data_IF_700542311237
#
_entry.id   IF_700542311237
#
_cell.length_a   1.000
_cell.length_b   1.000
_cell.length_c   1.000
_cell.angle_alpha   90.00
_cell.angle_beta   90.00
_cell.angle_gamma   90.00
#
_symmetry.space_group_name_H-M   'P 1'
#
loop_
_entity.id
_entity.type
_entity.pdbx_description
1 polymer ?
#
# COMPACT_ATOMS: atom_id res chain seq x y z
N UNK A 1 -1.86 -17.56 71.07
CA UNK A 1 -3.14 -17.76 70.38
C UNK A 1 -3.73 -16.39 69.56
N UNK A 2 -3.38 -15.66 68.12
CA UNK A 2 -3.95 -14.56 67.74
C UNK A 2 -5.24 -15.22 66.94
N UNK A 3 -6.17 -14.70 66.89
CA UNK A 3 -7.52 -14.91 66.21
C UNK A 3 -7.28 -14.15 64.91
N UNK A 4 -7.81 -14.36 64.03
CA UNK A 4 -7.81 -13.36 62.55
C UNK A 4 -9.42 -12.93 62.80
N UNK A 5 -9.44 -11.82 62.15
CA UNK A 5 -10.24 -10.97 61.87
C UNK A 5 -10.06 -10.36 60.05
N UNK A 6 -10.69 -11.43 59.14
CA UNK A 6 -10.31 -10.35 57.71
C UNK A 6 -11.50 -9.92 57.80
N UNK A 7 -11.20 -8.45 57.26
CA UNK A 7 -12.69 -7.54 56.48
C UNK A 7 -12.21 -7.22 55.11
N UNK A 8 -13.25 -8.02 54.52
CA UNK A 8 -13.11 -8.03 52.51
C UNK A 8 -13.73 -6.86 52.70
N UNK A 9 -12.83 -5.65 51.91
CA UNK A 9 -13.88 -5.07 50.68
C UNK A 9 -13.31 -5.35 49.62
N UNK A 10 -14.37 -6.22 48.97
CA UNK A 10 -14.01 -6.14 47.44
C UNK A 10 -14.70 -4.78 46.73
N UNK A 11 -13.92 -3.80 46.30
CA UNK A 11 -14.17 -3.00 45.01
C UNK A 11 -14.07 -2.87 43.81
N UNK A 12 -15.15 -3.55 43.19
CA UNK A 12 -15.39 -4.21 42.00
C UNK A 12 -14.77 -2.75 41.12
N UNK A 13 -13.94 -2.24 40.51
CA UNK A 13 -13.89 -1.61 39.32
C UNK A 13 -14.24 -1.92 37.84
N UNK A 14 -15.01 -1.63 37.64
CA UNK A 14 -15.84 -1.62 36.16
C UNK A 14 -15.04 -0.86 35.70
N UNK A 15 -13.97 -1.83 34.67
CA UNK A 15 -13.26 -1.16 34.04
C UNK A 15 -14.00 -1.25 32.48
N UNK A 16 -14.84 0.06 32.76
CA UNK A 16 -15.14 0.64 31.35
C UNK A 16 -13.90 1.07 29.98
N UNK A 17 -13.58 0.01 29.65
CA UNK A 17 -11.88 0.31 28.38
C UNK A 17 -13.26 0.82 27.01
N UNK A 18 -13.65 2.17 26.89
CA UNK A 18 -13.97 2.47 26.11
C UNK A 18 -12.78 2.20 25.24
N UNK A 19 -12.49 1.54 24.40
CA UNK A 19 -11.42 1.39 23.32
C UNK A 19 -11.88 2.28 22.91
N UNK A 20 -11.12 3.23 22.40
CA UNK A 20 -11.37 4.66 21.27
C UNK A 20 -10.64 4.11 20.04
N UNK A 21 -11.17 3.20 19.70
CA UNK A 21 -11.14 2.86 17.91
C UNK A 21 -11.15 4.15 17.10
N UNK A 22 -10.14 5.23 17.05
CA UNK A 22 -9.76 6.04 15.37
C UNK A 22 -9.63 4.70 14.54
N UNK A 23 -10.70 4.43 13.88
CA UNK A 23 -10.22 3.44 12.77
C UNK A 23 -10.34 5.25 11.39
N UNK A 24 -9.09 5.17 10.73
CA UNK A 24 -8.58 6.34 9.85
C UNK A 24 -9.47 5.59 8.62
N UNK A 25 -10.97 6.75 7.99
CA UNK A 25 -11.73 6.06 6.99
C UNK A 25 -11.12 5.70 5.71
N UNK A 26 -9.81 5.88 5.59
CA UNK A 26 -8.89 5.34 4.29
C UNK A 26 -7.84 4.70 4.30
N UNK A 27 -7.07 3.67 3.36
CA UNK A 27 -6.02 3.34 3.29
C UNK A 27 -4.32 3.61 3.07
N UNK A 28 -3.51 3.76 3.94
CA UNK A 28 -2.31 4.22 3.36
C UNK A 28 -1.83 3.38 3.06
N UNK A 29 -0.38 4.49 2.22
CA UNK A 29 1.16 3.65 2.35
C UNK A 29 1.83 4.38 2.35
N UNK A 30 2.27 3.72 3.28
CA UNK A 30 3.91 4.22 4.02
C UNK A 30 5.18 4.06 3.74
N UNK A 31 5.92 4.74 3.24
CA UNK A 31 7.26 5.05 3.49
C UNK A 31 8.30 4.05 3.80
N UNK A 32 9.12 3.27 4.21
CA UNK A 32 9.98 2.88 4.88
C UNK A 32 11.31 2.24 4.32
N UNK A 33 12.09 1.34 5.26
CA UNK A 33 13.33 0.91 4.77
C UNK A 33 13.13 -0.46 5.54
N UNK A 34 13.95 -1.32 5.23
CA UNK A 34 14.07 -2.48 5.95
C UNK A 34 12.38 -3.45 5.80
N UNK A 35 12.62 -4.01 4.58
CA UNK A 35 11.25 -4.66 4.11
C UNK A 35 11.47 -5.62 5.14
N UNK A 36 12.42 -6.64 6.21
CA UNK A 36 11.83 -7.71 6.59
C UNK A 36 11.71 -7.56 8.38
N UNK A 37 12.30 -6.21 8.65
CA UNK A 37 11.77 -5.69 9.97
C UNK A 37 13.44 -6.17 10.89
N UNK A 38 14.26 -7.24 10.11
CA UNK A 38 15.69 -7.43 10.88
C UNK A 38 17.17 -6.39 10.65
N UNK A 39 17.56 -6.14 12.01
CA UNK A 39 18.81 -5.22 11.66
C UNK A 39 19.41 -6.03 11.14
N UNK A 40 20.58 -5.61 10.38
CA UNK A 40 21.56 -6.11 9.98
C UNK A 40 21.43 -6.83 8.59
N UNK A 41 20.40 -6.88 8.09
CA UNK A 41 20.20 -7.42 6.69
C UNK A 41 20.73 -7.06 5.50
N UNK A 42 20.57 -7.70 4.70
CA UNK A 42 20.68 -6.96 3.27
C UNK A 42 19.73 -6.16 2.93
N UNK A 43 18.31 -6.03 3.45
CA UNK A 43 17.76 -5.16 3.01
C UNK A 43 17.41 -4.10 4.00
N UNK A 44 18.01 -3.60 4.93
CA UNK A 44 18.16 -2.67 5.67
C UNK A 44 17.75 -0.72 4.74
N UNK A 45 18.73 -1.34 3.54
CA UNK A 45 18.71 -0.17 3.08
C UNK A 45 18.18 -0.15 1.94
N UNK A 46 16.69 -0.99 1.55
CA UNK A 46 16.15 -1.06 0.75
C UNK A 46 14.22 -0.34 0.69
N UNK A 47 14.49 1.07 -0.06
CA UNK A 47 12.97 1.08 0.14
C UNK A 47 12.06 0.36 0.08
N UNK A 48 10.56 -0.02 0.41
CA UNK A 48 9.53 -0.27 0.40
C UNK A 48 8.27 0.69 0.63
N UNK A 49 7.23 0.46 0.01
CA UNK A 49 6.14 0.59 -0.09
C UNK A 49 5.31 -0.52 1.19
N UNK A 50 4.52 0.29 2.35
CA UNK A 50 3.53 -0.68 3.34
C UNK A 50 2.18 -0.76 2.95
N UNK A 51 2.24 -1.60 2.01
CA UNK A 51 1.02 -1.99 1.54
C UNK A 51 -0.04 -2.38 2.42
N UNK A 52 -0.08 -2.83 3.32
CA UNK A 52 -0.57 -4.03 3.93
C UNK A 52 -2.52 -3.18 4.07
N UNK A 53 -2.55 -1.69 4.30
CA UNK A 53 -3.78 -1.70 4.52
C UNK A 53 -4.59 -1.62 2.60
N UNK A 54 -3.51 -2.16 1.59
CA UNK A 54 -4.29 -1.81 0.53
C UNK A 54 -5.66 -2.46 0.06
N UNK A 55 -6.67 -2.24 -0.36
CA UNK A 55 -8.32 -2.61 -0.87
C UNK A 55 -8.97 -2.68 0.73
N UNK A 56 -8.14 -2.11 1.72
CA UNK A 56 -9.30 -2.58 3.20
C UNK A 56 -10.50 -1.70 2.42
N UNK A 57 -10.65 -0.49 2.10
CA UNK A 57 -11.74 0.19 2.27
C UNK A 57 -12.46 -0.24 0.53
N UNK A 58 -12.30 -1.05 0.09
CA UNK A 58 -12.47 -1.41 -1.62
C UNK A 58 -13.85 -2.14 -1.36
N UNK A 59 -14.62 -1.70 0.10
CA UNK A 59 -16.74 -1.85 -0.78
C UNK A 59 -17.37 -1.57 0.81
N UNK A 60 -18.31 -2.54 1.04
CA UNK A 60 -19.59 -2.34 2.30
C UNK A 60 -18.73 -2.85 3.15
N UNK A 61 -17.65 -4.06 2.86
CA UNK A 61 -17.22 -4.30 4.40
C UNK A 61 -15.25 -4.17 3.86
N UNK A 62 -14.26 -4.77 5.06
CA UNK A 62 -13.16 -4.47 4.82
C UNK A 62 -12.87 -5.72 3.91
N UNK A 63 -11.55 -5.50 2.69
CA UNK A 63 -11.35 -6.08 2.10
C UNK A 63 -12.32 -6.99 0.68
N UNK A 64 -13.73 -6.50 0.10
CA UNK A 64 -14.51 -7.44 -0.32
C UNK A 64 -13.85 -7.51 -1.75
N UNK A 65 -13.14 -5.97 -2.45
CA UNK A 65 -12.40 -6.12 -3.52
C UNK A 65 -10.98 -6.54 -3.49
N UNK A 66 -10.70 -6.75 -4.45
CA UNK A 66 -8.96 -7.15 -4.20
C UNK A 66 -8.86 -6.00 -5.90
N UNK A 67 -9.38 -4.92 -5.97
CA UNK A 67 -9.05 -3.29 -6.53
C UNK A 67 -9.93 -2.24 -5.50
N UNK A 68 -9.91 -1.33 -5.97
CA UNK A 68 -10.75 0.33 -5.75
C UNK A 68 -11.78 0.69 -6.34
N UNK A 69 -12.90 0.36 -6.32
CA UNK A 69 -14.10 1.06 -6.92
C UNK A 69 -13.79 2.35 -6.77
N UNK A 70 -13.76 3.09 -8.43
CA UNK A 70 -14.03 4.43 -8.36
C UNK A 70 -15.52 4.75 -8.58
N UNK A 71 -15.55 5.97 -7.75
CA UNK A 71 -16.70 6.60 -7.74
C UNK A 71 -17.38 7.97 -8.92
N UNK A 72 -18.73 7.45 -9.48
CA UNK A 72 -18.87 8.71 -10.31
C UNK A 72 -19.07 10.28 -9.58
N UNK A 73 -18.13 11.01 -10.47
CA UNK A 73 -17.63 12.59 -10.07
C UNK A 73 -18.77 12.98 -11.36
N UNK A 74 -19.12 14.78 -10.07
CA UNK A 74 -19.86 16.16 -11.15
C UNK A 74 -18.67 16.45 -12.13
N UNK A 75 -17.28 16.23 -12.20
CA UNK A 75 -16.22 16.96 -13.40
C UNK A 75 -17.03 16.30 -14.45
N UNK A 76 -17.12 16.57 -15.18
CA UNK A 76 -16.55 15.87 -17.15
C UNK A 76 -15.04 15.54 -17.15
N UNK A 77 -14.32 16.19 -16.71
CA UNK A 77 -12.99 15.95 -17.22
C UNK A 77 -12.77 15.14 -16.62
N UNK A 78 -13.04 14.11 -15.46
CA UNK A 78 -12.87 12.92 -14.74
C UNK A 78 -14.09 12.55 -14.52
N UNK A 79 -14.62 11.68 -15.01
CA UNK A 79 -16.13 11.25 -14.85
C UNK A 79 -16.38 10.28 -13.35
N UNK A 80 -14.96 9.96 -12.93
CA UNK A 80 -14.82 9.05 -11.62
C UNK A 80 -13.43 9.03 -10.80
N UNK A 81 -13.76 8.71 -9.98
CA UNK A 81 -12.47 9.31 -8.57
C UNK A 81 -12.74 8.60 -7.16
N UNK A 82 -11.45 8.26 -6.89
CA UNK A 82 -11.39 7.97 -5.09
C UNK A 82 -10.68 9.35 -4.45
N UNK A 83 -11.01 9.19 -3.27
CA UNK A 83 -9.91 10.14 -2.27
C UNK A 83 -8.75 9.12 -2.09
N UNK A 84 -7.68 10.30 -0.81
CA UNK A 84 -6.86 9.78 -0.27
C UNK A 84 -6.53 8.49 0.58
N UNK A 85 -6.33 7.46 0.33
CA UNK A 85 -6.17 6.23 1.10
C UNK A 85 -5.23 6.32 2.78
N UNK A 86 -5.30 6.68 3.62
CA UNK A 86 -5.17 5.88 4.94
C UNK A 86 -5.11 6.28 6.32
N UNK A 87 -4.65 5.39 7.31
CA UNK A 87 -3.92 5.59 8.48
C UNK A 87 -4.16 4.56 9.58
N UNK A 88 -3.18 3.78 10.39
CA UNK A 88 -4.10 3.30 11.65
C UNK A 88 -2.54 2.23 11.91
N UNK A 89 -1.86 1.51 11.58
CA UNK A 89 -1.45 0.70 12.70
C UNK A 89 -0.16 1.15 13.88
N UNK A 90 0.68 2.35 13.81
CA UNK A 90 1.46 2.97 14.78
C UNK A 90 0.05 3.22 15.72
N UNK A 91 -0.20 4.15 15.53
CA UNK A 91 -1.36 4.81 16.77
C UNK A 91 -2.23 4.57 17.21
N UNK A 92 -2.97 2.78 16.82
CA UNK A 92 -2.98 1.69 17.68
C UNK A 92 -2.71 0.88 18.27
N UNK A 93 -1.20 0.71 18.38
CA UNK A 93 -0.34 0.25 19.37
C UNK A 93 0.01 1.06 20.04
N UNK A 94 0.33 2.28 19.73
CA UNK A 94 1.18 3.74 20.55
C UNK A 94 0.43 5.05 20.68
N UNK A 95 -0.93 4.92 20.78
CA UNK A 95 -1.57 6.42 21.31
C UNK A 95 -1.19 7.46 21.46
N UNK A 96 0.12 7.21 22.12
CA UNK A 96 0.47 8.33 23.07
C UNK A 96 1.93 8.73 22.31
N UNK A 97 2.23 7.74 21.81
CA UNK A 97 3.84 8.25 21.55
C UNK A 97 3.68 9.56 20.31
N UNK A 98 4.84 10.64 20.94
CA UNK A 98 5.01 11.70 20.29
C UNK A 98 5.26 11.96 18.94
N UNK A 99 5.82 10.54 18.32
CA UNK A 99 6.43 10.63 17.10
C UNK A 99 6.15 8.93 16.53
N UNK A 100 6.10 8.70 15.58
CA UNK A 100 5.91 7.04 14.75
C UNK A 100 7.66 6.99 14.53
N UNK A 101 7.68 6.41 15.87
CA UNK A 101 9.09 5.22 15.58
C UNK A 101 8.72 3.94 15.37
N UNK A 102 8.72 3.59 14.34
CA UNK A 102 9.32 2.03 13.92
C UNK A 102 10.97 2.21 13.77
N UNK A 103 11.66 1.52 14.60
CA UNK A 103 12.87 2.09 14.46
C UNK A 103 13.79 1.52 13.29
N UNK A 104 13.08 0.20 13.00
CA UNK A 104 13.70 -0.40 11.82
C UNK A 104 13.49 -0.15 10.32
N UNK A 105 12.17 0.82 10.59
CA UNK A 105 11.21 0.90 9.27
C UNK A 105 10.94 2.10 8.82
N UNK A 106 11.46 2.72 9.86
CA UNK A 106 11.24 4.51 9.40
C UNK A 106 13.30 4.79 8.81
N UNK A 107 13.01 5.49 7.53
CA UNK A 107 14.28 6.45 7.17
C UNK A 107 15.00 6.84 8.27
N UNK A 108 16.19 6.71 8.53
CA UNK A 108 17.03 7.53 9.03
C UNK A 108 17.41 9.41 8.37
N UNK A 109 17.43 10.11 9.52
CA UNK A 109 17.82 11.29 8.81
C UNK A 109 17.00 12.65 8.97
N UNK A 110 17.21 13.46 8.17
CA UNK A 110 16.12 14.81 8.14
C UNK A 110 15.63 14.65 6.56
N UNK A 111 14.68 14.45 5.65
CA UNK A 111 13.90 14.37 4.31
C UNK A 111 14.63 16.02 3.64
N UNK A 112 15.09 15.78 3.01
CA UNK A 112 15.91 16.76 1.76
C UNK A 112 17.55 16.88 2.38
N UNK A 113 17.66 16.25 3.41
CA UNK A 113 19.03 16.46 3.69
C UNK A 113 20.19 15.02 4.07
N UNK A 114 19.04 13.60 4.96
CA UNK A 114 19.68 12.97 4.85
C UNK A 114 19.73 11.99 3.62
N UNK A 115 18.62 11.83 3.25
CA UNK A 115 17.86 11.43 2.11
C UNK A 115 16.72 12.12 1.20
N UNK A 116 16.51 11.89 -0.06
CA UNK A 116 15.57 12.39 -1.18
C UNK A 116 14.49 11.17 -2.12
N UNK A 117 13.12 10.94 -0.47
CA UNK A 117 12.37 10.06 -1.50
C UNK A 117 11.48 10.50 -2.55
N UNK A 118 11.53 10.11 -3.83
CA UNK A 118 10.99 10.36 -4.93
C UNK A 118 10.06 8.83 -5.39
N UNK A 119 8.78 9.59 -5.77
CA UNK A 119 7.85 8.40 -5.63
C UNK A 119 7.57 8.72 -7.53
N UNK A 120 7.90 7.69 -8.10
CA UNK A 120 8.31 7.45 -9.47
C UNK A 120 6.99 6.85 -10.52
N UNK A 121 5.55 7.41 -11.13
CA UNK A 121 5.08 6.54 -12.22
C UNK A 121 5.36 5.72 -13.02
N UNK A 122 5.92 3.93 -12.84
CA UNK A 122 6.71 3.74 -13.77
C UNK A 122 5.11 3.02 -14.97
N UNK A 123 4.18 2.46 -14.53
CA UNK A 123 3.54 2.49 -15.64
C UNK A 123 1.94 2.97 -15.43
N UNK A 124 0.82 3.29 -16.20
CA UNK A 124 0.17 4.07 -15.98
C UNK A 124 -0.94 3.08 -16.63
N UNK A 125 -2.14 3.04 -16.63
CA UNK A 125 -3.41 2.96 -17.44
C UNK A 125 -4.26 4.20 -18.12
N UNK A 126 -4.19 4.02 -19.55
CA UNK A 126 -5.02 4.88 -20.05
C UNK A 126 -6.22 5.61 -19.30
N UNK A 127 -6.26 7.17 -19.47
CA UNK A 127 -7.57 7.93 -18.48
C UNK A 127 -7.67 7.52 -17.42
N UNK A 128 -6.58 6.87 -16.61
CA UNK A 128 -6.34 7.31 -15.57
C UNK A 128 -5.50 8.54 -14.68
N UNK A 129 -5.42 9.43 -13.91
CA UNK A 129 -4.59 10.23 -13.53
C UNK A 129 -4.42 10.01 -11.66
N UNK A 130 -3.42 10.50 -11.27
CA UNK A 130 -3.08 10.49 -9.83
C UNK A 130 -2.95 12.04 -9.46
N UNK A 131 -3.45 12.31 -8.04
CA UNK A 131 -3.93 13.92 -7.99
C UNK A 131 -3.51 13.99 -6.92
N UNK A 132 -2.16 15.09 -6.04
CA UNK A 132 -2.14 15.58 -5.04
C UNK A 132 -2.73 17.00 -5.06
N UNK A 133 -3.57 17.01 -3.99
CA UNK A 133 -4.69 18.71 -4.30
C UNK A 133 -4.29 19.27 -3.08
N UNK A 134 -3.39 19.58 -2.40
CA UNK A 134 -2.58 20.15 -1.46
C UNK A 134 -1.52 20.31 -1.75
N UNK A 135 -1.00 21.68 -1.47
CA UNK A 135 0.34 22.14 -1.64
C UNK A 135 1.29 21.58 -1.56
N UNK A 136 2.81 21.40 -2.00
CA UNK A 136 2.60 21.47 -3.71
C UNK A 136 1.27 20.54 -4.82
N UNK A 137 0.81 21.75 -5.47
CA UNK A 137 -0.33 20.50 -6.20
C UNK A 137 0.37 20.16 -7.29
N UNK A 138 0.14 18.89 -7.49
CA UNK A 138 0.56 18.11 -9.16
C UNK A 138 -0.15 16.78 -9.54
N UNK A 139 0.02 16.94 -10.45
CA UNK A 139 -0.87 15.40 -11.41
C UNK A 139 0.06 14.87 -12.07
N UNK A 140 0.14 13.44 -11.37
CA UNK A 140 0.80 12.38 -12.76
C UNK A 140 0.03 11.45 -13.35
N UNK A 141 -0.15 11.87 -14.77
CA UNK A 141 -0.72 11.27 -16.21
C UNK A 141 -0.02 10.16 -16.95
N UNK A 142 1.51 10.03 -16.62
CA UNK A 142 2.25 9.38 -17.28
C UNK A 142 3.00 8.98 -16.72
N UNK A 143 4.02 7.93 -17.60
CA UNK A 143 5.10 6.67 -17.03
C UNK A 143 6.53 8.17 -17.21
N UNK A 144 6.77 8.37 -15.92
CA UNK A 144 8.53 8.91 -15.74
C UNK A 144 8.35 10.35 -14.99
N UNK A 145 7.06 9.98 -14.71
CA UNK A 145 6.42 11.58 -14.32
C UNK A 145 6.29 11.33 -12.62
N UNK A 146 6.91 12.15 -11.72
CA UNK A 146 7.55 11.74 -10.46
C UNK A 146 7.35 13.35 -9.27
N UNK A 147 6.94 12.38 -8.17
CA UNK A 147 7.07 13.83 -7.08
C UNK A 147 7.93 13.36 -6.10
N UNK A 148 7.96 14.40 -4.95
CA UNK A 148 9.46 14.78 -4.18
C UNK A 148 8.84 14.89 -2.94
N UNK A 149 8.60 13.35 -2.57
CA UNK A 149 7.72 13.57 -1.07
C UNK A 149 8.63 13.47 0.02
N UNK A 150 10.21 13.71 -0.19
CA UNK A 150 10.75 14.53 0.87
C UNK A 150 10.46 15.52 0.85
N UNK A 151 10.54 16.64 -0.16
CA UNK A 151 10.23 18.00 -0.21
C UNK A 151 8.36 18.25 0.84
N UNK A 152 7.71 17.70 0.41
CA UNK A 152 6.21 17.70 0.76
C UNK A 152 6.63 17.51 2.33
N UNK A 153 7.04 16.03 2.65
CA UNK A 153 7.08 16.01 4.18
C UNK A 153 7.68 16.68 4.65
N UNK A 154 8.95 17.62 4.27
CA UNK A 154 9.66 18.56 5.24
C UNK A 154 8.53 19.58 4.85
N UNK A 155 7.76 20.08 4.15
CA UNK A 155 6.79 21.57 4.19
C UNK A 155 5.99 21.06 5.13
N UNK A 156 5.16 19.70 5.20
CA UNK A 156 3.98 19.70 5.44
C UNK A 156 3.72 18.75 6.69
N UNK A 157 4.62 18.20 7.02
CA UNK A 157 4.86 16.95 8.08
C UNK A 157 4.57 15.85 7.87
N UNK A 158 4.01 15.70 6.59
CA UNK A 158 3.24 14.56 5.77
C UNK A 158 4.30 13.31 5.68
N UNK A 159 4.39 12.31 6.67
CA UNK A 159 5.81 11.39 6.34
C UNK A 159 4.87 10.18 5.43
N UNK A 160 3.64 10.76 4.72
CA UNK A 160 3.17 9.39 3.90
C UNK A 160 2.55 9.79 2.49
N UNK A 161 1.75 8.92 1.53
CA UNK A 161 1.32 9.78 0.43
C UNK A 161 -0.30 10.16 0.32
N UNK A 162 -0.47 11.53 0.14
CA UNK A 162 -1.78 11.88 -0.06
C UNK A 162 -2.36 11.99 -1.75
N UNK A 163 -2.75 10.77 -2.45
CA UNK A 163 -2.92 10.57 -3.60
C UNK A 163 -4.64 10.62 -3.52
N UNK A 164 -5.24 11.32 -4.73
CA UNK A 164 -6.44 11.12 -4.68
C UNK A 164 -6.64 10.27 -6.41
N UNK A 165 -7.37 9.70 -6.87
CA UNK A 165 -7.25 9.34 -8.26
C UNK A 165 -8.58 9.37 -8.97
N UNK A 166 -8.46 9.87 -10.12
CA UNK A 166 -9.26 10.44 -10.87
C UNK A 166 -9.52 9.47 -12.43
N UNK A 167 -10.52 9.06 -12.83
CA UNK A 167 -10.62 8.38 -14.26
C UNK A 167 -11.54 8.75 -15.35
N UNK A 168 -11.30 8.59 -16.50
CA UNK A 168 -12.63 8.91 -17.66
C UNK A 168 -13.87 8.23 -17.69
N UNK A 169 -13.31 7.06 -17.20
CA UNK A 169 -14.40 5.90 -16.85
C UNK A 169 -14.43 5.20 -15.41
N UNK A 170 -15.35 4.18 -15.05
CA UNK A 170 -15.56 3.46 -13.97
C UNK A 170 -15.83 2.03 -13.95
N UNK A 171 -15.98 1.52 -15.51
CA UNK A 171 -15.93 0.35 -16.02
C UNK A 171 -15.07 -0.71 -17.18
N UNK A 172 -13.98 0.07 -16.63
CA UNK A 172 -12.66 -0.52 -17.49
C UNK A 172 -11.57 -0.75 -16.32
N UNK A 173 -10.74 -1.53 -15.96
CA UNK A 173 -9.15 -1.71 -15.43
C UNK A 173 -8.69 -0.86 -15.75
N UNK A 174 -8.30 0.18 -14.49
CA UNK A 174 -7.73 1.23 -14.54
C UNK A 174 -6.14 0.73 -13.35
N UNK A 175 -4.99 1.14 -13.58
CA UNK A 175 -3.97 0.97 -12.91
C UNK A 175 -2.83 1.78 -12.65
N UNK A 176 -2.11 1.97 -11.71
CA UNK A 176 -1.03 2.55 -11.77
C UNK A 176 -0.03 2.05 -10.44
N UNK A 177 1.34 1.82 -11.25
CA UNK A 177 2.53 1.62 -10.39
C UNK A 177 3.57 2.77 -10.50
N UNK A 178 3.67 2.42 -9.01
CA UNK A 178 5.09 3.38 -8.79
C UNK A 178 6.02 2.56 -8.04
N UNK A 179 7.31 3.23 -8.26
CA UNK A 179 8.52 2.73 -7.81
C UNK A 179 8.99 3.95 -6.71
N UNK A 180 10.02 3.43 -5.51
CA UNK A 180 10.31 4.70 -4.74
C UNK A 180 12.00 4.48 -5.09
N UNK A 181 12.61 6.10 -5.27
CA UNK A 181 14.24 5.99 -5.26
C UNK A 181 14.67 6.91 -4.56
N UNK A 182 15.55 6.88 -3.85
CA UNK A 182 16.42 7.83 -2.97
C UNK A 182 17.25 8.55 -3.70
N UNK A 183 17.02 9.51 -4.30
CA UNK A 183 17.76 10.58 -4.77
C UNK A 183 19.37 11.41 -4.33
N UNK A 184 19.43 10.75 -3.20
CA UNK A 184 20.86 10.99 -2.29
C UNK A 184 21.72 9.71 -2.27
N UNK A 185 20.90 8.69 -2.81
CA UNK A 185 21.87 7.75 -2.87
C UNK A 185 22.00 6.56 -1.65
N UNK A 186 21.56 7.27 -0.44
CA UNK A 186 21.52 6.34 0.68
C UNK A 186 20.83 5.12 0.71
N UNK A 187 19.73 4.84 0.29
CA UNK A 187 18.78 3.90 0.52
C UNK A 187 18.47 3.44 -1.00
N UNK A 188 18.21 1.77 -1.43
CA UNK A 188 18.23 1.26 -2.69
C UNK A 188 16.87 1.89 -2.85
N UNK A 189 16.14 1.58 -4.71
CA UNK A 189 15.28 1.81 -5.23
C UNK A 189 14.61 0.51 -4.87
N UNK A 190 12.98 0.80 -4.44
CA UNK A 190 11.64 -0.28 -4.15
C UNK A 190 11.56 -0.96 -5.20
N UNK A 191 11.20 -2.11 -4.81
CA UNK A 191 10.64 -2.95 -5.69
C UNK A 191 8.85 -1.99 -6.35
N UNK A 192 8.27 -2.45 -7.60
CA UNK A 192 7.60 -1.71 -7.44
C UNK A 192 5.84 -2.08 -7.29
N UNK A 193 5.01 -1.43 -6.95
CA UNK A 193 3.79 -1.81 -6.10
C UNK A 193 2.94 -1.04 -7.14
N UNK A 194 2.02 -1.74 -7.32
CA UNK A 194 0.23 -1.45 -8.55
C UNK A 194 -0.67 -1.44 -7.71
N UNK A 195 -1.29 -0.21 -8.02
CA UNK A 195 -2.62 -0.29 -7.13
C UNK A 195 -3.78 -0.10 -8.06
N UNK A 196 -4.93 -0.82 -8.32
CA UNK A 196 -5.50 -1.12 -8.85
C UNK A 196 -7.24 -0.70 -8.90
N UNK A 197 -8.09 -0.43 -10.00
CA UNK A 197 -9.36 0.17 -9.68
C UNK A 197 -10.21 -0.68 -10.63
N UNK A 198 -11.27 -0.42 -10.15
CA UNK A 198 -12.46 -0.77 -10.87
C UNK A 198 -13.17 -2.94 -11.25
N UNK A 199 -11.90 -3.46 -11.47
CA UNK A 199 -11.77 -4.53 -11.93
C UNK A 199 -10.42 -5.25 -11.31
N UNK A 200 -10.92 -6.74 -10.93
CA UNK A 200 -10.16 -7.38 -10.53
C UNK A 200 -9.20 -8.06 -11.60
N UNK A 201 -7.43 -7.94 -11.81
CA UNK A 201 -7.02 -8.44 -12.92
C UNK A 201 -7.51 -9.68 -12.95
N UNK A 202 -6.91 -9.99 -14.48
CA UNK A 202 -6.60 -11.47 -14.60
C UNK A 202 -5.46 -12.16 -13.66
N UNK A 203 -6.11 -13.71 -13.24
CA UNK A 203 -5.08 -13.98 -12.82
C UNK A 203 -3.85 -14.46 -13.51
N UNK A 204 -2.69 -14.55 -12.57
CA UNK A 204 -1.28 -14.00 -13.57
C UNK A 204 -1.14 -12.86 -14.83
N UNK A 205 -1.72 -11.69 -14.59
CA UNK A 205 -1.81 -10.50 -14.92
C UNK A 205 -1.40 -9.81 -13.99
N UNK A 206 0.29 -10.17 -13.75
CA UNK A 206 1.22 -9.50 -12.12
C UNK A 206 1.89 -8.13 -12.58
N UNK A 207 2.11 -8.08 -13.82
CA UNK A 207 2.17 -6.68 -14.23
C UNK A 207 1.05 -5.44 -14.49
N UNK A 208 -0.09 -5.78 -13.98
CA UNK A 208 -1.34 -5.26 -14.61
C UNK A 208 -1.20 -4.47 -15.62
N UNK A 209 -1.45 -5.10 -17.06
CA UNK A 209 -0.75 -4.42 -18.42
C UNK A 209 -2.08 -4.77 -19.02
N UNK A 210 -3.21 -5.63 -18.71
CA UNK A 210 -4.33 -6.43 -19.09
C UNK A 210 -4.17 -7.54 -19.89
N UNK A 211 -2.87 -7.76 -20.35
CA UNK A 211 -2.58 -9.10 -20.56
C UNK A 211 -1.57 -10.64 -19.89
N UNK A 212 -1.77 -11.70 -20.07
CA UNK A 212 -0.83 -12.65 -19.40
C UNK A 212 -0.07 -12.87 -20.08
N UNK A 213 1.35 -12.77 -20.04
CA UNK A 213 2.71 -12.93 -21.08
C UNK A 213 3.90 -13.09 -20.51
N UNK A 214 4.88 -12.79 -20.99
CA UNK A 214 6.47 -13.25 -20.84
C UNK A 214 6.75 -12.66 -19.64
N UNK A 215 6.28 -11.43 -19.53
CA UNK A 215 6.24 -10.51 -18.62
C UNK A 215 5.71 -10.90 -17.25
N UNK A 216 4.71 -11.07 -17.07
CA UNK A 216 3.62 -11.69 -15.91
C UNK A 216 4.94 -12.90 -15.43
N UNK A 217 4.90 -14.02 -16.47
CA UNK A 217 6.16 -14.64 -15.62
C UNK A 217 7.10 -14.56 -15.85
N UNK A 218 7.86 -13.51 -15.86
CA UNK A 218 9.49 -13.30 -15.12
C UNK A 218 8.63 -12.53 -13.38
N UNK A 219 7.64 -11.64 -13.73
CA UNK A 219 6.93 -11.17 -12.81
C UNK A 219 7.15 -12.70 -11.18
N UNK A 220 6.15 -13.77 -11.76
CA UNK A 220 5.79 -14.35 -10.92
C UNK A 220 7.18 -15.45 -10.11
N UNK A 221 8.59 -15.25 -10.97
CA UNK A 221 9.34 -15.75 -10.96
C UNK A 221 10.13 -15.32 -9.64
N UNK A 222 9.79 -14.03 -9.52
CA UNK A 222 10.44 -13.32 -8.23
C UNK A 222 9.90 -13.22 -6.71
N UNK A 223 8.74 -14.29 -6.87
CA UNK A 223 7.76 -14.82 -5.82
C UNK A 223 7.49 -16.34 -5.80
N UNK A 224 8.17 -16.90 -6.82
CA UNK A 224 8.30 -18.07 -6.47
C UNK A 224 8.79 -19.12 -5.34
N UNK A 225 7.68 -19.54 -4.54
CA UNK A 225 8.01 -20.81 -3.63
C UNK A 225 8.04 -19.71 -2.50
N UNK A 226 8.29 -17.97 -2.41
CA UNK A 226 8.28 -17.66 -1.24
C UNK A 226 6.95 -17.99 -0.25
N UNK A 227 7.75 -17.78 0.81
CA UNK A 227 6.26 -18.15 1.70
C UNK A 227 5.43 -17.06 2.32
N UNK A 228 4.79 -16.90 3.26
CA UNK A 228 4.23 -15.97 4.10
C UNK A 228 3.74 -14.71 2.72
N UNK A 229 2.64 -15.68 2.31
CA UNK A 229 1.56 -14.61 0.84
C UNK A 229 0.73 -14.30 1.80
N UNK A 230 0.29 -13.27 1.56
CA UNK A 230 -0.73 -12.50 2.97
C UNK A 230 -1.19 -11.15 2.22
N UNK A 231 -2.42 -11.00 3.16
CA UNK A 231 -2.63 -9.43 2.95
C UNK A 231 -1.78 -8.39 2.66
N UNK A 232 -1.28 -8.72 3.67
CA UNK A 232 -0.19 -7.02 4.09
C UNK A 232 1.02 -7.17 3.08
N UNK A 233 1.17 -8.10 2.08
CA UNK A 233 1.68 -7.55 1.00
C UNK A 233 1.53 -7.85 -0.33
N UNK A 234 -0.11 -8.05 -0.12
CA UNK A 234 -1.07 -8.22 -1.10
C UNK A 234 -0.68 -9.58 -1.88
N UNK A 235 -0.39 -10.24 -1.26
CA UNK A 235 -0.45 -11.97 -1.33
C UNK A 235 0.96 -11.73 -2.61
N UNK A 236 1.95 -11.19 -2.21
CA UNK A 236 2.94 -10.80 -2.90
C UNK A 236 2.65 -10.47 -4.65
N UNK A 237 1.92 -9.18 -4.46
CA UNK A 237 1.89 -8.63 -5.50
C UNK A 237 1.06 -9.23 -6.67
N UNK A 238 -0.08 -10.00 -5.74
CA UNK A 238 -1.01 -10.87 -6.75
C UNK A 238 -0.37 -12.51 -7.57
N UNK A 239 0.70 -12.66 -6.86
CA UNK A 239 0.89 -13.69 -7.17
C UNK A 239 0.74 -14.90 -6.67
N UNK A 240 0.25 -14.92 -5.44
CA UNK A 240 -0.46 -16.21 -4.91
C UNK A 240 -2.30 -15.89 -5.33
N UNK A 241 -2.06 -16.37 -6.51
CA UNK A 241 -3.74 -16.13 -7.00
C UNK A 241 -4.57 -17.03 -5.98
N UNK A 242 -4.50 -18.07 -5.66
CA UNK A 242 -5.64 -18.69 -4.98
C UNK A 242 -5.30 -18.33 -3.24
N UNK A 243 -4.36 -17.48 -3.51
CA UNK A 243 -4.13 -17.14 -1.57
C UNK A 243 -4.36 -18.20 -0.55
N UNK A 244 -3.43 -19.20 -0.95
CA UNK A 244 -3.16 -20.03 -0.10
C UNK A 244 -2.08 -19.71 1.18
N UNK A 245 -1.19 -18.89 0.27
CA UNK A 245 -0.08 -17.92 1.69
C UNK A 245 1.16 -18.74 0.74
N UNK A 246 1.64 -19.49 -0.46
CA UNK A 246 2.55 -19.48 -0.87
C UNK A 246 2.30 -19.90 -2.53
N UNK A 247 3.50 -18.53 -3.39
CA UNK A 247 3.49 -18.98 -4.90
C UNK A 247 4.08 -20.38 -5.38
N UNK A 248 2.77 -21.32 -5.79
CA UNK A 248 3.25 -22.31 -6.29
C UNK A 248 3.33 -23.05 -7.89
N UNK A 249 2.90 -23.82 -8.08
CA UNK A 249 2.03 -24.63 -9.19
C UNK A 249 0.92 -24.27 -9.43
N UNK A 250 0.11 -24.41 -8.44
CA UNK A 250 -1.24 -24.17 -8.10
C UNK A 250 -1.43 -22.47 -9.31
N UNK A 251 -0.74 -21.60 -8.48
CA UNK A 251 -1.12 -20.07 -9.30
C UNK A 251 0.09 -20.43 -10.67
N UNK A 252 1.02 -20.83 -11.17
CA UNK A 252 1.13 -20.95 -12.49
C UNK A 252 0.35 -21.59 -12.98
N UNK A 253 -0.68 -23.10 -12.63
CA UNK A 253 -1.64 -23.27 -13.68
C UNK A 253 -3.09 -21.92 -13.63
N UNK A 254 -3.15 -21.02 -12.61
CA UNK A 254 -4.01 -20.24 -13.09
C UNK A 254 -3.51 -18.70 -13.56
N UNK A 255 -2.44 -18.93 -13.99
CA UNK A 255 -1.75 -17.67 -14.79
C UNK A 255 -1.82 -18.62 -15.88
N UNK A 256 -1.69 -19.61 -16.42
CA UNK A 256 -1.24 -20.59 -17.68
C UNK A 256 -2.43 -20.77 -18.37
N UNK A 257 -3.93 -20.60 -17.25
CA UNK A 257 -5.31 -20.31 -18.23
C UNK A 257 -5.18 -19.56 -18.86
N UNK A 258 -4.54 -17.92 -18.36
CA UNK A 258 -5.18 -16.99 -18.83
C UNK A 258 -4.15 -16.27 -20.10
N UNK A 259 -3.21 -17.03 -20.28
CA UNK A 259 -1.94 -17.10 -20.78
C UNK A 259 -2.05 -16.78 -22.41
N UNK A 260 -1.68 -15.24 -22.70
CA UNK A 260 -1.56 -14.67 -24.39
C UNK A 260 -3.17 -14.19 -24.41
N UNK A 261 -4.14 -14.08 -23.03
CA UNK A 261 -5.34 -13.20 -22.95
C UNK A 261 -4.87 -11.67 -23.51
N UNK A 262 -5.96 -11.29 -24.39
CA UNK A 262 -5.27 -9.93 -24.72
C UNK A 262 -5.99 -8.95 -23.79
N UNK A 263 -5.37 -7.64 -23.58
CA UNK A 263 -5.74 -6.88 -22.88
C UNK A 263 -7.52 -6.59 -23.34
N UNK A 264 -8.00 -6.69 -22.49
CA UNK A 264 -9.66 -5.84 -22.83
C UNK A 264 -9.88 -4.38 -22.99
N UNK A 265 -10.00 -4.62 -24.33
CA UNK A 265 -10.15 -2.68 -24.85
C UNK A 265 -11.15 -2.08 -24.27
#
# INVERSE_FOLDING_TARGET
MKLVAVTGVALVCLSCCATARAQCSLDHFLIGCNPDGIEGTEDDWILFADISQKYRHSGPTEYVEWFYPLQKSIFSSYGYRIGEPGFDAFQRTYPNAGHTYDPNRALAGEPGLDYAVIVECVAVSEGLRAVHKEYPQFTITGVGESFDHSAIHALRGDGHMHLSYQAVDGERLHWITYRLHDELGLYESSEPFTIVFNIEPLAGDLIVDGAVDLADLAALSRYWLRPDAARRNDYWERADTNRDGIVNLVDFAHMARNWRTPASR
#
